data_IF_015338454364
#
_entry.id   IF_015338454364
#
_cell.length_a   1.000
_cell.length_b   1.000
_cell.length_c   1.000
_cell.angle_alpha   90.00
_cell.angle_beta   90.00
_cell.angle_gamma   90.00
#
_symmetry.space_group_name_H-M   'P 1'
#
loop_
_entity.id
_entity.type
_entity.pdbx_description
1 polymer ?
#
# COMPACT_ATOMS: atom_id res chain seq x y z
N UNK A 1 15.99 18.41 6.21
CA UNK A 1 17.03 17.33 6.80
C UNK A 1 16.09 16.09 6.26
N UNK A 2 17.29 15.08 5.34
CA UNK A 2 16.80 13.95 4.86
C UNK A 2 16.23 13.14 5.81
N UNK A 3 15.34 12.13 4.90
CA UNK A 3 14.56 11.32 5.34
C UNK A 3 14.18 10.24 4.97
N UNK A 4 13.30 9.14 5.47
CA UNK A 4 12.54 7.99 4.42
C UNK A 4 11.26 7.86 4.86
N UNK A 5 10.68 6.63 4.18
CA UNK A 5 9.28 6.28 4.72
C UNK A 5 8.98 5.50 5.26
N UNK A 6 8.18 5.07 6.41
CA UNK A 6 8.14 4.17 7.40
C UNK A 6 7.12 3.08 6.95
N UNK A 7 7.03 1.66 7.52
CA UNK A 7 6.21 0.68 7.28
C UNK A 7 5.23 0.61 8.49
N UNK A 8 4.36 0.11 8.58
CA UNK A 8 3.53 -0.29 9.75
C UNK A 8 2.46 -1.81 9.48
N UNK A 9 3.32 -2.37 8.03
CA UNK A 9 2.49 -3.88 8.16
C UNK A 9 1.00 -3.32 7.00
N UNK A 10 0.82 -2.25 6.65
CA UNK A 10 0.13 -1.97 6.09
C UNK A 10 -0.64 -2.94 5.11
N UNK A 11 -1.47 -2.95 4.56
CA UNK A 11 -2.49 -3.32 3.58
C UNK A 11 -2.20 -2.74 2.59
N UNK A 12 -2.19 -3.30 1.09
CA UNK A 12 -2.33 -2.24 -0.09
C UNK A 12 -2.68 -0.73 -0.37
N UNK A 13 -4.02 -0.93 0.78
CA UNK A 13 -4.42 0.59 0.63
C UNK A 13 -3.53 1.96 1.09
N UNK A 14 -2.56 1.85 2.38
CA UNK A 14 -1.73 1.94 3.14
C UNK A 14 -0.05 2.25 1.97
N UNK A 15 -0.13 1.16 2.20
CA UNK A 15 1.50 0.78 1.35
C UNK A 15 1.21 1.40 0.02
N UNK A 16 0.34 1.89 -1.27
CA UNK A 16 0.23 2.60 -2.13
C UNK A 16 0.59 4.04 -1.57
N UNK A 17 -0.12 4.58 -0.88
CA UNK A 17 -0.17 5.65 -0.43
C UNK A 17 1.45 6.02 0.53
N UNK A 18 2.20 5.55 0.62
CA UNK A 18 3.67 5.60 1.35
C UNK A 18 4.32 5.20 0.25
N UNK A 19 4.10 4.25 -0.72
CA UNK A 19 5.04 4.50 -2.27
C UNK A 19 4.71 6.34 -2.55
N UNK A 20 3.83 6.47 -3.08
CA UNK A 20 3.37 7.75 -3.49
C UNK A 20 3.98 8.96 -2.39
N UNK A 21 4.36 8.57 -1.36
CA UNK A 21 4.64 9.76 0.13
C UNK A 21 6.24 9.03 -0.24
N UNK A 22 6.39 8.60 -0.31
CA UNK A 22 8.16 8.24 -0.70
C UNK A 22 8.67 8.87 -1.99
N UNK A 23 8.01 9.53 -2.75
CA UNK A 23 8.47 9.70 -4.17
C UNK A 23 8.80 11.80 -3.72
N UNK A 24 8.23 11.63 -2.65
CA UNK A 24 8.29 13.66 -2.41
C UNK A 24 9.78 13.64 -2.39
N UNK A 25 9.95 15.07 -2.57
CA UNK A 25 11.47 15.70 -1.98
C UNK A 25 11.84 15.65 -0.56
N UNK A 26 12.73 15.26 -0.25
CA UNK A 26 13.72 14.87 0.91
C UNK A 26 13.60 13.45 1.27
N UNK A 27 12.60 12.79 0.52
CA UNK A 27 12.75 11.05 0.83
C UNK A 27 14.16 10.30 0.05
N UNK A 28 15.07 10.29 0.54
CA UNK A 28 16.49 10.05 -0.23
C UNK A 28 17.18 8.99 0.74
N UNK A 29 16.64 8.38 1.57
CA UNK A 29 16.58 6.91 1.93
C UNK A 29 15.69 6.08 1.56
N UNK A 30 16.22 4.70 1.88
CA UNK A 30 15.43 3.60 1.36
C UNK A 30 14.16 3.55 2.60
N UNK A 31 12.81 2.99 2.39
CA UNK A 31 11.64 3.12 3.22
C UNK A 31 11.43 1.81 3.04
N UNK A 32 10.59 1.65 4.58
CA UNK A 32 10.21 -0.02 4.67
C UNK A 32 9.00 -0.21 3.81
N UNK A 33 8.58 0.44 2.90
CA UNK A 33 7.96 -0.10 1.94
C UNK A 33 8.30 -1.19 0.85
N UNK A 34 8.21 -2.91 2.10
CA UNK A 34 8.73 -4.26 1.04
C UNK A 34 7.32 -4.32 0.26
N UNK A 35 7.46 -5.81 -0.65
CA UNK A 35 6.78 -6.17 -1.47
C UNK A 35 5.54 -6.70 -0.60
N UNK A 36 4.10 -6.32 -1.28
CA UNK A 36 3.04 -6.80 -0.39
C UNK A 36 3.15 -8.31 0.03
N UNK A 37 3.53 -9.52 -1.03
CA UNK A 37 4.12 -10.88 -0.36
C UNK A 37 4.95 -11.10 0.51
N UNK A 38 5.67 -10.22 0.66
CA UNK A 38 6.54 -10.28 2.23
C UNK A 38 5.79 -10.13 3.71
N UNK A 39 4.51 -9.28 3.51
CA UNK A 39 3.34 -8.96 4.47
C UNK A 39 2.38 -9.84 5.01
N UNK A 40 1.58 -10.20 3.61
CA UNK A 40 0.51 -10.89 3.54
C UNK A 40 0.66 -12.33 2.09
N UNK A 41 0.01 -13.20 2.72
CA UNK A 41 -0.08 -14.43 1.68
C UNK A 41 -1.17 -13.73 0.85
N UNK A 42 -2.58 -12.97 1.11
CA UNK A 42 -3.11 -12.54 0.01
C UNK A 42 -3.91 -11.00 0.81
N UNK A 43 -3.36 -9.69 0.08
CA UNK A 43 -3.94 -8.55 0.64
C UNK A 43 -5.59 -8.09 -0.13
N UNK A 44 -5.90 -7.46 0.91
CA UNK A 44 -7.17 -6.78 0.59
C UNK A 44 -6.96 -5.93 -0.81
N UNK A 45 -6.23 -5.86 -1.88
CA UNK A 45 -6.28 -5.16 -2.96
C UNK A 45 -5.70 -6.11 -4.27
N UNK A 46 -6.09 -5.64 -5.26
CA UNK A 46 -5.66 -6.36 -6.73
C UNK A 46 -4.65 -6.31 -7.03
N UNK A 47 -4.51 -5.37 -6.90
CA UNK A 47 -2.68 -4.79 -7.31
C UNK A 47 -1.71 -5.70 -6.33
N UNK A 48 -0.66 -6.42 -6.62
CA UNK A 48 0.42 -6.65 -6.21
C UNK A 48 1.58 -6.10 -5.98
N UNK A 49 1.58 -5.22 -4.95
CA UNK A 49 2.67 -4.37 -5.09
C UNK A 49 3.79 -4.64 -4.71
N UNK A 50 4.69 -5.16 -5.45
CA UNK A 50 5.56 -5.63 -5.94
C UNK A 50 7.33 -5.00 -6.15
N UNK A 51 8.09 -5.26 -5.20
CA UNK A 51 9.38 -4.61 -5.50
C UNK A 51 10.30 -5.78 -6.30
N UNK A 52 11.28 -4.88 -7.48
CA UNK A 52 12.17 -5.41 -8.58
C UNK A 52 13.50 -5.23 -8.18
N UNK A 53 14.42 -5.83 -7.93
CA UNK A 53 15.47 -5.60 -7.48
C UNK A 53 15.79 -4.22 -6.31
N UNK A 54 14.89 -4.21 -5.26
CA UNK A 54 15.00 -3.57 -4.05
C UNK A 54 14.05 -1.79 -4.80
N UNK A 55 13.36 -1.98 -5.76
CA UNK A 55 12.94 -0.92 -6.36
C UNK A 55 11.39 -1.63 -6.07
N UNK A 56 10.62 -0.10 -5.25
CA UNK A 56 9.38 -0.06 -5.72
C UNK A 56 8.68 0.76 -6.54
N UNK A 57 7.38 0.05 -7.46
CA UNK A 57 6.98 1.20 -8.26
C UNK A 57 5.78 1.29 -8.02
N UNK A 58 6.06 2.82 -8.77
CA UNK A 58 4.89 3.52 -8.18
C UNK A 58 3.48 3.34 -8.97
N UNK A 59 2.32 2.83 -8.12
CA UNK A 59 1.15 2.56 -8.61
C UNK A 59 0.45 3.56 -9.73
N UNK A 60 0.15 3.40 -11.24
CA UNK A 60 -0.46 4.51 -11.55
C UNK A 60 -2.06 3.92 -11.69
N UNK A 61 -2.62 5.08 -12.45
CA UNK A 61 -3.69 5.73 -12.33
C UNK A 61 -4.41 6.26 -11.56
N UNK A 62 -5.74 6.33 -11.47
CA UNK A 62 -6.84 7.54 -10.25
C UNK A 62 -6.33 7.09 -8.76
N UNK A 63 -6.76 8.23 -7.95
CA UNK A 63 -6.23 8.30 -6.46
C UNK A 63 -4.44 7.60 -5.98
N UNK A 64 -5.02 6.21 -5.42
CA UNK A 64 -3.81 5.38 -5.15
C UNK A 64 -3.37 4.67 -6.21
N UNK A 65 -3.67 4.47 -7.03
CA UNK A 65 -3.53 3.84 -8.48
C UNK A 65 -3.67 1.82 -8.19
N UNK A 66 -4.67 1.65 -6.75
CA UNK A 66 -4.82 0.63 -6.65
C UNK A 66 -6.67 -0.35 -6.33
N UNK A 67 -7.06 -0.92 -6.82
CA UNK A 67 -8.13 -1.47 -5.83
C UNK A 67 -8.59 -2.30 -5.28
N UNK A 68 -9.72 -2.47 -4.65
CA UNK A 68 -9.64 -3.58 -4.19
C UNK A 68 -10.46 -4.76 -4.36
N UNK A 69 -9.76 -6.03 -4.06
CA UNK A 69 -10.34 -7.10 -3.83
C UNK A 69 -11.57 -7.27 -3.00
N UNK A 70 -12.64 -6.73 -3.77
CA UNK A 70 -14.35 -6.97 -2.29
C UNK A 70 -14.39 -8.03 -2.08
N UNK A 71 -13.97 -9.35 -2.86
CA UNK A 71 -14.45 -10.72 -2.42
C UNK A 71 -13.59 -11.02 -0.88
N UNK A 72 -12.28 -10.66 -1.24
CA UNK A 72 -11.83 -10.65 0.15
C UNK A 72 -11.83 -10.03 1.26
N UNK A 73 -12.04 -8.76 0.84
CA UNK A 73 -12.52 -7.80 1.77
C UNK A 73 -13.57 -8.29 2.49
N UNK A 74 -14.81 -8.57 2.47
CA UNK A 74 -15.72 -8.76 3.36
C UNK A 74 -15.58 -10.44 3.39
N UNK A 75 -14.94 -11.10 3.28
CA UNK A 75 -14.30 -12.54 3.56
C UNK A 75 -13.66 -12.10 5.43
N UNK A 76 -12.67 -11.08 5.16
CA UNK A 76 -11.73 -10.47 5.89
C UNK A 76 -12.43 -9.53 7.02
N UNK A 77 -12.96 -9.12 6.75
CA UNK A 77 -13.87 -7.90 7.46
C UNK A 77 -15.01 -8.32 9.02
N UNK A 78 -14.27 -8.05 10.24
CA UNK A 78 -15.11 -8.24 11.22
C UNK A 78 -16.25 -7.85 11.82
N UNK A 79 -16.21 -6.18 11.30
CA UNK A 79 -17.47 -5.24 11.50
C UNK A 79 -17.74 -4.10 10.15
N UNK A 80 -18.22 -3.96 9.84
CA UNK A 80 -19.22 -2.97 9.10
C UNK A 80 -20.45 -2.03 9.50
N UNK A 81 -19.92 -0.46 9.24
CA UNK A 81 -20.45 0.74 10.00
C UNK A 81 -21.04 1.41 8.70
N UNK A 82 -22.24 2.05 7.88
CA UNK A 82 -22.28 2.73 7.51
C UNK A 82 -23.51 3.64 7.93
N UNK A 83 -22.45 5.16 7.85
CA UNK A 83 -22.95 6.57 8.28
C UNK A 83 -23.89 7.50 7.06
N UNK A 84 -25.18 7.33 7.49
CA UNK A 84 -26.07 8.26 6.45
C UNK A 84 -26.23 9.66 6.90
N UNK A 85 -26.25 10.85 6.53
CA UNK A 85 -26.56 12.10 6.94
C UNK A 85 -27.53 12.32 7.14
#
# INVERSE_FOLDING_TARGET
>A
VPMWCGGMLETGIGRAHNIHLATMPGFVYPGDTASASRTYARDITEQQLEATNGWMPVPEGPGIGVTLDRAFLDEVTEQVETVRP
#
